data_IF_098828040833
#
_entry.id   IF_098828040833
#
_cell.length_a   1.000
_cell.length_b   1.000
_cell.length_c   1.000
_cell.angle_alpha   90.00
_cell.angle_beta   90.00
_cell.angle_gamma   90.00
#
_symmetry.space_group_name_H-M   'P 1'
#
loop_
_entity.id
_entity.type
_entity.pdbx_description
1 polymer ?
#
# COMPACT_ATOMS: atom_id res chain seq x y z
N UNK A 1 7.22 33.17 62.95
CA UNK A 1 5.90 32.84 62.18
C UNK A 1 5.79 33.23 60.78
N UNK A 2 5.59 32.31 59.71
CA UNK A 2 4.49 32.30 59.17
C UNK A 2 3.60 33.47 59.28
N UNK A 3 2.97 34.20 57.46
CA UNK A 3 2.53 33.45 56.39
C UNK A 3 2.40 34.62 55.60
N UNK A 4 2.57 34.49 54.04
CA UNK A 4 2.74 33.87 53.07
C UNK A 4 3.52 34.70 52.18
N UNK A 5 3.67 34.14 50.85
CA UNK A 5 2.63 33.54 49.51
C UNK A 5 1.75 34.22 48.64
N UNK A 6 2.11 34.70 47.58
CA UNK A 6 1.20 35.19 46.55
C UNK A 6 2.55 35.06 45.15
N UNK A 7 2.09 33.71 44.63
CA UNK A 7 2.41 33.55 43.26
C UNK A 7 1.06 33.93 42.74
N UNK A 8 1.44 35.19 41.68
CA UNK A 8 0.10 35.60 40.89
C UNK A 8 0.27 34.77 39.36
N UNK A 9 -0.64 33.64 39.46
CA UNK A 9 -1.42 33.19 38.37
C UNK A 9 -1.94 33.99 37.65
N UNK A 10 -1.25 34.98 36.42
CA UNK A 10 -2.16 35.38 35.38
C UNK A 10 -2.42 34.70 34.56
N UNK A 11 -3.84 34.02 34.99
CA UNK A 11 -4.64 33.14 34.30
C UNK A 11 -5.23 34.03 33.04
N UNK A 12 -4.68 34.27 32.21
CA UNK A 12 -4.40 34.66 30.51
C UNK A 12 -6.09 33.61 30.17
N UNK A 13 -7.09 33.22 30.30
CA UNK A 13 -7.93 33.08 29.67
C UNK A 13 -8.51 33.33 28.34
N UNK A 14 -7.36 33.45 27.91
CA UNK A 14 -7.34 33.73 26.07
C UNK A 14 -8.71 32.26 25.90
N UNK A 15 -9.74 33.30 25.12
CA UNK A 15 -10.64 32.30 25.06
C UNK A 15 -10.26 31.58 23.08
N UNK A 16 -9.30 30.43 23.29
CA UNK A 16 -9.35 30.24 21.95
C UNK A 16 -10.35 29.03 22.32
N UNK A 17 -11.22 29.72 21.62
CA UNK A 17 -12.37 28.87 20.85
C UNK A 17 -11.90 28.17 19.72
N UNK A 18 -12.01 26.62 19.65
CA UNK A 18 -11.03 26.22 18.67
C UNK A 18 -12.28 26.60 17.42
N UNK A 19 -11.11 27.00 16.40
CA UNK A 19 -11.42 27.21 15.67
C UNK A 19 -12.48 26.87 14.33
N UNK A 20 -13.70 26.96 14.23
CA UNK A 20 -15.04 26.29 14.09
C UNK A 20 -14.45 25.97 12.67
N UNK A 21 -14.03 24.72 12.39
CA UNK A 21 -13.69 24.69 11.19
C UNK A 21 -14.04 25.33 9.90
N UNK A 22 -12.67 26.04 9.20
CA UNK A 22 -13.45 27.02 8.50
C UNK A 22 -14.45 26.87 7.29
N UNK A 23 -16.05 27.47 7.42
CA UNK A 23 -17.14 27.44 6.83
C UNK A 23 -16.56 27.67 5.66
N UNK A 24 -16.43 26.56 4.45
CA UNK A 24 -16.20 26.93 3.20
C UNK A 24 -17.55 26.72 2.86
N UNK A 25 -18.45 27.59 2.54
CA UNK A 25 -19.29 28.13 1.56
C UNK A 25 -18.73 28.61 0.30
N UNK A 26 -17.87 27.69 -0.52
CA UNK A 26 -17.13 28.26 -1.39
C UNK A 26 -18.41 27.42 -2.69
N UNK A 27 -18.76 28.55 -3.09
CA UNK A 27 -19.93 28.33 -3.99
C UNK A 27 -19.17 28.35 -5.44
N UNK A 28 -18.39 27.32 -5.37
CA UNK A 28 -17.89 26.51 -6.83
C UNK A 28 -18.42 25.27 -7.68
N UNK A 29 -18.37 24.82 -8.88
CA UNK A 29 -18.55 23.62 -8.90
C UNK A 29 -17.76 22.68 -8.21
N UNK A 30 -17.98 21.15 -7.71
CA UNK A 30 -17.25 20.22 -7.60
C UNK A 30 -16.58 19.75 -8.78
N UNK A 31 -15.15 20.12 -7.98
CA UNK A 31 -14.07 19.22 -9.30
C UNK A 31 -14.35 17.58 -8.41
N UNK A 32 -14.53 16.79 -9.87
CA UNK A 32 -14.72 15.07 -9.22
C UNK A 32 -13.38 14.41 -9.81
N UNK A 33 -12.45 14.93 -11.01
CA UNK A 33 -10.84 14.44 -11.06
C UNK A 33 -9.91 15.83 -11.03
N UNK A 34 -8.86 15.02 -10.06
CA UNK A 34 -7.75 15.98 -9.97
C UNK A 34 -6.60 15.85 -10.70
N UNK A 35 -5.89 16.52 -11.71
CA UNK A 35 -4.54 16.40 -12.62
C UNK A 35 -3.25 16.51 -11.86
N UNK A 36 -3.17 15.50 -11.27
CA UNK A 36 -2.12 15.01 -10.48
C UNK A 36 -1.23 14.35 -11.01
N UNK A 37 -1.17 14.50 -12.18
CA UNK A 37 -0.67 13.33 -13.03
C UNK A 37 0.56 14.13 -13.98
N UNK A 38 1.07 15.66 -13.65
CA UNK A 38 1.22 15.81 -15.07
C UNK A 38 2.55 15.65 -14.87
N UNK A 39 3.34 15.77 -16.55
CA UNK A 39 4.45 15.78 -17.01
C UNK A 39 5.51 15.80 -16.04
N UNK A 40 6.45 15.09 -15.49
CA UNK A 40 7.91 15.73 -14.76
C UNK A 40 9.22 16.20 -15.85
N UNK A 41 9.91 16.75 -15.54
CA UNK A 41 11.28 16.77 -16.48
C UNK A 41 12.35 16.23 -16.30
N UNK A 42 12.00 15.58 -14.77
CA UNK A 42 13.05 14.32 -14.35
C UNK A 42 11.79 13.72 -13.31
N UNK A 43 12.33 12.75 -13.40
CA UNK A 43 12.08 11.60 -12.78
C UNK A 43 12.63 11.48 -11.18
N UNK A 44 11.65 11.57 -10.03
CA UNK A 44 11.68 11.73 -8.58
C UNK A 44 13.19 10.86 -8.26
N UNK A 45 14.15 11.28 -7.46
CA UNK A 45 14.86 10.58 -6.41
C UNK A 45 14.02 9.19 -5.53
N UNK A 46 14.35 8.05 -5.90
CA UNK A 46 14.22 7.32 -4.73
C UNK A 46 13.90 6.91 -3.28
N UNK A 47 13.02 6.74 -2.80
CA UNK A 47 12.63 7.44 -1.72
C UNK A 47 13.25 6.19 -0.70
N UNK A 48 14.51 6.00 -0.29
CA UNK A 48 15.07 5.04 0.92
C UNK A 48 13.81 4.96 2.25
N UNK A 49 13.59 3.69 2.44
CA UNK A 49 12.46 3.45 3.45
C UNK A 49 13.88 2.69 4.66
N UNK A 50 13.61 3.15 5.61
CA UNK A 50 14.51 2.32 6.79
C UNK A 50 13.23 1.89 8.33
N UNK A 51 13.42 0.86 7.75
CA UNK A 51 12.40 -0.06 8.52
C UNK A 51 12.54 0.43 10.58
N UNK A 52 13.67 -0.04 10.84
CA UNK A 52 14.58 0.25 12.11
C UNK A 52 14.05 2.01 12.43
N UNK A 53 14.47 2.69 11.52
CA UNK A 53 14.00 4.04 12.26
C UNK A 53 12.50 4.37 12.09
N UNK A 54 11.82 3.95 11.30
CA UNK A 54 10.56 3.47 11.29
C UNK A 54 9.77 3.37 12.25
N UNK A 55 10.08 2.03 12.73
CA UNK A 55 9.72 1.43 14.26
C UNK A 55 9.96 2.38 15.44
N UNK A 56 11.27 2.90 15.57
CA UNK A 56 12.03 3.78 16.43
C UNK A 56 10.80 4.93 16.74
N UNK A 57 10.17 5.68 15.21
CA UNK A 57 9.65 6.51 14.98
C UNK A 57 8.11 6.24 15.99
N UNK A 58 7.70 5.56 15.41
CA UNK A 58 6.10 5.08 15.72
C UNK A 58 5.98 4.64 17.02
N UNK A 59 7.07 4.05 17.57
CA UNK A 59 6.70 3.05 19.33
C UNK A 59 7.47 4.25 20.17
N UNK A 60 8.51 5.29 19.68
CA UNK A 60 9.06 5.56 20.95
C UNK A 60 9.08 7.61 20.09
N UNK A 61 9.37 7.91 19.54
CA UNK A 61 9.60 9.54 19.12
C UNK A 61 7.79 10.17 19.46
N UNK A 62 7.20 9.42 17.99
CA UNK A 62 5.58 9.88 18.41
C UNK A 62 4.76 9.74 19.53
N UNK A 63 5.23 8.62 20.54
CA UNK A 63 4.53 8.59 21.77
C UNK A 63 4.84 9.64 22.65
N UNK A 64 6.08 10.51 22.80
CA UNK A 64 6.69 11.66 22.97
C UNK A 64 6.34 12.44 22.59
N UNK A 65 6.23 12.95 21.27
CA UNK A 65 5.61 13.96 20.97
C UNK A 65 4.33 14.09 20.98
N UNK A 66 3.61 13.18 20.87
CA UNK A 66 2.07 13.08 21.23
C UNK A 66 1.70 13.70 22.43
N UNK A 67 2.73 13.59 23.07
CA UNK A 67 2.23 13.93 24.86
C UNK A 67 2.32 15.14 24.89
N UNK A 68 3.30 16.36 24.78
CA UNK A 68 3.50 17.18 24.08
C UNK A 68 3.27 18.44 22.89
N UNK A 69 2.31 17.49 21.77
CA UNK A 69 1.74 17.97 20.90
C UNK A 69 0.20 18.47 21.33
N UNK A 70 0.06 20.07 21.16
CA UNK A 70 -1.35 20.79 20.65
C UNK A 70 -2.20 20.69 20.00
N UNK A 71 -3.22 19.39 19.89
CA UNK A 71 -3.62 19.50 18.78
C UNK A 71 -4.51 20.06 17.69
N UNK A 72 -3.57 20.19 16.74
CA UNK A 72 -4.25 21.04 15.86
C UNK A 72 -4.85 20.20 14.98
N UNK A 73 -6.44 20.17 15.22
CA UNK A 73 -7.67 19.72 14.38
C UNK A 73 -8.19 20.18 13.33
N UNK A 74 -6.98 20.13 12.22
CA UNK A 74 -6.99 20.63 10.37
C UNK A 74 -7.94 19.78 10.06
N UNK A 75 -8.91 20.17 9.62
CA UNK A 75 -9.63 19.49 7.82
C UNK A 75 -8.71 18.77 7.18
N UNK A 76 -8.97 17.95 6.66
CA UNK A 76 -8.55 17.21 5.58
C UNK A 76 -8.89 18.33 4.23
N UNK A 77 -7.65 18.06 3.07
CA UNK A 77 -7.62 18.98 2.01
C UNK A 77 -7.82 18.77 0.78
N UNK A 78 -7.49 17.01 0.84
CA UNK A 78 -7.75 16.60 -0.98
C UNK A 78 -9.62 16.41 -0.84
N UNK A 79 -10.06 16.71 -0.52
CA UNK A 79 -11.70 17.32 -0.94
C UNK A 79 -12.33 18.19 -1.83
N UNK A 80 -13.65 18.02 -2.70
CA UNK A 80 -13.89 18.94 -3.22
C UNK A 80 -15.05 19.60 -2.55
N UNK A 81 -15.98 20.81 -3.33
CA UNK A 81 -16.46 21.62 -2.67
C UNK A 81 -18.10 21.53 -2.05
N UNK A 82 -17.97 19.47 -2.09
CA UNK A 82 -18.84 19.23 -1.47
C UNK A 82 -18.67 18.33 -0.12
N UNK A 83 -17.08 18.16 0.11
CA UNK A 83 -16.23 17.53 1.06
C UNK A 83 -16.41 16.18 0.54
N UNK A 84 -16.58 15.74 -0.65
CA UNK A 84 -16.16 14.51 -1.26
C UNK A 84 -14.76 14.57 -1.61
N UNK A 85 -14.37 13.07 -1.66
CA UNK A 85 -13.12 12.95 -2.82
C UNK A 85 -13.10 12.63 -3.77
N UNK A 86 -11.95 13.44 -4.65
CA UNK A 86 -12.55 13.43 -6.17
C UNK A 86 -11.25 12.28 -6.82
N UNK A 87 -11.52 11.58 -7.99
CA UNK A 87 -10.36 11.22 -8.36
C UNK A 87 -9.09 11.79 -8.58
N UNK A 88 -7.95 11.01 -8.46
CA UNK A 88 -6.92 10.97 -8.10
C UNK A 88 -5.60 10.01 -8.49
N UNK A 89 -4.51 10.50 -8.33
CA UNK A 89 -3.59 9.72 -8.47
C UNK A 89 -3.62 8.63 -7.00
N UNK A 90 -3.88 9.13 -6.09
CA UNK A 90 -3.93 8.24 -4.49
C UNK A 90 -5.23 7.37 -4.81
N UNK A 91 -6.32 7.70 -5.14
CA UNK A 91 -7.67 6.87 -4.97
C UNK A 91 -8.58 7.42 -6.39
N UNK A 92 -9.37 6.10 -6.54
CA UNK A 92 -10.58 6.61 -7.65
C UNK A 92 -11.93 6.37 -6.43
N UNK A 93 -13.13 7.36 -6.81
CA UNK A 93 -14.21 7.39 -5.93
C UNK A 93 -15.31 6.94 -6.67
N UNK A 94 -14.79 5.30 -5.90
CA UNK A 94 -15.72 3.96 -6.89
C UNK A 94 -16.82 3.82 -5.46
N UNK A 95 -17.11 3.72 -4.90
CA UNK A 95 -18.65 3.07 -3.80
C UNK A 95 -19.30 4.57 -3.41
N UNK A 96 -18.32 5.58 -3.68
CA UNK A 96 -19.02 7.13 -2.63
C UNK A 96 -19.61 7.52 -3.70
N UNK A 97 -19.73 7.49 -4.89
CA UNK A 97 -20.31 8.12 -5.74
C UNK A 97 -21.42 6.97 -7.10
N UNK A 98 -21.30 6.13 -6.62
CA UNK A 98 -22.07 4.72 -7.87
C UNK A 98 -21.98 3.56 -6.96
N UNK A 99 -22.91 2.71 -7.50
CA UNK A 99 -22.85 1.19 -7.07
C UNK A 99 -22.21 0.42 -7.06
N UNK A 100 -21.26 -0.35 -6.93
CA UNK A 100 -19.97 -1.34 -7.53
C UNK A 100 -21.19 -2.48 -7.50
N UNK A 101 -20.64 -3.21 -8.61
CA UNK A 101 -21.76 -4.97 -8.79
C UNK A 101 -20.76 -6.29 -8.37
N UNK A 102 -21.35 -6.84 -7.72
CA UNK A 102 -20.80 -8.15 -7.47
C UNK A 102 -19.19 -8.99 -8.49
N UNK A 103 -20.04 -8.20 -9.71
CA UNK A 103 -18.87 -8.94 -10.53
C UNK A 103 -17.69 -8.05 -10.24
N UNK A 104 -17.81 -6.81 -10.70
CA UNK A 104 -17.43 -6.06 -10.49
C UNK A 104 -16.52 -5.90 -9.20
N UNK A 105 -16.27 -6.19 -7.67
CA UNK A 105 -16.14 -6.47 -6.97
C UNK A 105 -15.22 -7.80 -7.10
N UNK A 106 -15.76 -8.74 -7.51
CA UNK A 106 -15.01 -10.14 -7.65
C UNK A 106 -13.76 -10.20 -8.30
N UNK A 107 -13.74 -9.23 -9.89
CA UNK A 107 -12.94 -8.99 -10.72
C UNK A 107 -11.72 -8.02 -9.99
N UNK A 108 -12.39 -6.88 -9.32
CA UNK A 108 -11.24 -5.73 -8.86
C UNK A 108 -10.72 -5.31 -9.88
N UNK A 109 -9.41 -4.44 -9.81
CA UNK A 109 -8.78 -3.94 -10.39
C UNK A 109 -8.24 -5.05 -12.28
N UNK A 110 -8.75 -6.64 -11.71
CA UNK A 110 -7.79 -7.41 -12.93
C UNK A 110 -8.53 -6.66 -14.06
N UNK A 111 -8.05 -6.29 -14.83
CA UNK A 111 -8.76 -6.28 -16.58
C UNK A 111 -7.96 -7.39 -17.26
N UNK A 112 -6.87 -7.52 -17.42
CA UNK A 112 -5.90 -8.43 -17.67
C UNK A 112 -6.48 -10.05 -17.45
N UNK A 113 -5.84 -10.79 -18.96
CA UNK A 113 -5.94 -11.68 -18.44
C UNK A 113 -5.27 -13.08 -17.69
N UNK A 114 -6.12 -13.50 -17.00
CA UNK A 114 -5.40 -14.71 -15.80
C UNK A 114 -4.56 -15.21 -15.89
N UNK A 115 -3.55 -14.74 -15.06
CA UNK A 115 -1.78 -15.18 -15.09
C UNK A 115 -1.70 -16.71 -15.19
N UNK A 116 -2.67 -17.83 -14.52
CA UNK A 116 -2.84 -18.84 -14.94
C UNK A 116 -3.18 -19.60 -16.01
N UNK A 117 -3.82 -18.66 -16.89
CA UNK A 117 -4.10 -18.92 -18.82
C UNK A 117 -2.38 -18.96 -19.38
N UNK A 118 -1.42 -18.66 -18.12
CA UNK A 118 0.09 -18.46 -19.26
C UNK A 118 0.82 -19.15 -18.21
N UNK A 119 0.24 -20.32 -17.98
CA UNK A 119 1.32 -21.62 -17.15
C UNK A 119 1.91 -22.07 -18.38
N UNK A 120 3.30 -22.59 -17.68
CA UNK A 120 4.21 -22.63 -16.79
C UNK A 120 4.77 -21.73 -16.27
N UNK A 121 4.98 -20.86 -15.16
CA UNK A 121 5.86 -19.52 -14.82
C UNK A 121 7.27 -20.24 -15.07
N UNK A 122 7.76 -19.03 -14.91
CA UNK A 122 9.20 -19.10 -14.88
C UNK A 122 10.03 -18.50 -13.29
N UNK A 123 10.30 -18.85 -12.46
CA UNK A 123 10.87 -18.21 -11.05
C UNK A 123 12.26 -17.84 -11.67
N UNK A 124 12.31 -16.10 -11.67
CA UNK A 124 13.06 -15.55 -11.74
C UNK A 124 13.95 -15.00 -10.40
N UNK A 125 13.62 -15.47 -9.36
CA UNK A 125 13.72 -15.14 -8.25
C UNK A 125 13.22 -15.64 -6.52
N UNK A 126 13.14 -15.13 -5.11
CA UNK A 126 13.03 -15.44 -4.36
C UNK A 126 12.31 -14.44 -4.23
N UNK A 127 10.91 -14.65 -3.56
CA UNK A 127 10.88 -13.07 -2.48
C UNK A 127 11.33 -12.54 -1.69
N UNK A 128 11.60 -11.22 -1.50
CA UNK A 128 12.54 -10.80 -0.52
C UNK A 128 11.11 -10.20 0.47
N UNK A 129 11.99 -10.81 1.85
CA UNK A 129 10.93 -10.25 3.11
C UNK A 129 9.68 -10.51 3.69
N UNK A 130 9.07 -10.84 4.56
CA UNK A 130 8.44 -11.74 5.19
C UNK A 130 8.85 -12.58 5.92
N UNK A 131 8.09 -13.60 6.45
CA UNK A 131 8.16 -15.04 6.87
C UNK A 131 7.41 -16.21 5.52
N UNK A 132 6.48 -15.80 4.84
CA UNK A 132 6.16 -16.79 3.85
C UNK A 132 6.89 -17.41 2.62
N UNK A 133 7.15 -18.30 2.03
CA UNK A 133 7.26 -18.79 1.03
C UNK A 133 6.69 -17.99 0.04
N UNK A 134 7.34 -17.18 -0.95
CA UNK A 134 7.40 -16.68 -1.94
C UNK A 134 8.45 -16.40 -3.58
N UNK A 135 7.64 -16.46 -4.30
CA UNK A 135 8.86 -16.23 -5.49
C UNK A 135 8.37 -15.03 -6.43
N UNK A 136 9.53 -14.46 -7.06
CA UNK A 136 9.19 -13.56 -8.24
C UNK A 136 9.17 -14.44 -9.42
N UNK A 137 8.40 -14.08 -10.04
CA UNK A 137 7.73 -14.91 -11.66
C UNK A 137 7.86 -14.46 -12.46
N UNK A 138 8.10 -14.75 -13.84
CA UNK A 138 7.62 -14.35 -15.24
C UNK A 138 7.06 -15.13 -15.66
N UNK A 139 5.46 -15.15 -16.83
CA UNK A 139 4.72 -16.06 -17.06
C UNK A 139 4.72 -15.71 -18.90
N UNK A 140 4.65 -16.60 -19.29
CA UNK A 140 4.61 -16.53 -20.80
C UNK A 140 4.51 -15.19 -21.56
N UNK A 141 4.08 -14.12 -21.08
CA UNK A 141 3.24 -12.85 -21.91
C UNK A 141 5.02 -11.93 -21.16
N UNK A 142 5.42 -12.44 -20.49
CA UNK A 142 6.81 -11.55 -19.64
C UNK A 142 6.34 -10.43 -19.02
N UNK A 143 5.35 -10.55 -18.49
CA UNK A 143 4.90 -9.84 -17.22
C UNK A 143 5.38 -10.56 -15.70
N UNK A 144 5.70 -10.05 -15.28
CA UNK A 144 6.51 -10.14 -13.41
C UNK A 144 5.00 -10.08 -12.75
N UNK A 145 5.37 -11.11 -11.42
CA UNK A 145 4.12 -11.18 -10.65
C UNK A 145 5.18 -11.79 -9.52
N UNK A 146 4.72 -11.26 -7.96
CA UNK A 146 4.67 -11.64 -6.71
C UNK A 146 3.77 -13.06 -6.56
N UNK A 147 4.70 -14.33 -6.84
CA UNK A 147 3.94 -15.67 -6.23
C UNK A 147 4.21 -15.66 -4.78
N UNK A 148 2.89 -15.60 -3.66
CA UNK A 148 2.86 -16.29 -2.65
C UNK A 148 2.53 -17.51 -2.03
N UNK A 149 2.40 -18.50 -0.76
CA UNK A 149 1.83 -19.47 -0.45
C UNK A 149 1.27 -19.49 0.80
N UNK A 150 0.60 -20.21 1.09
CA UNK A 150 -0.04 -20.28 2.66
C UNK A 150 0.87 -21.67 3.00
N UNK A 151 1.46 -20.59 4.72
CA UNK A 151 1.97 -21.93 5.81
C UNK A 151 1.27 -23.47 5.81
N UNK A 152 2.02 -24.27 5.44
CA UNK A 152 1.25 -25.43 6.01
C UNK A 152 -0.01 -25.75 7.38
N UNK A 153 0.40 -25.22 7.93
CA UNK A 153 -0.22 -25.12 9.57
C UNK A 153 -1.34 -24.25 9.35
N UNK A 154 -1.99 -23.28 8.23
CA UNK A 154 -2.60 -22.69 8.51
C UNK A 154 -3.29 -22.34 6.89
N UNK A 155 -3.73 -23.64 5.60
CA UNK A 155 -4.85 -23.10 4.60
C UNK A 155 -5.74 -22.04 4.45
N UNK A 156 -5.14 -21.65 2.81
CA UNK A 156 -5.97 -20.43 2.64
C UNK A 156 -5.81 -19.43 3.47
N UNK A 157 -5.20 -19.12 4.44
CA UNK A 157 -4.89 -17.59 5.51
C UNK A 157 -4.80 -16.81 5.18
N UNK A 158 -3.20 -16.39 4.62
CA UNK A 158 -2.58 -15.17 4.03
C UNK A 158 -3.26 -14.81 2.38
N UNK A 159 -3.45 -15.72 1.48
CA UNK A 159 -4.03 -16.24 0.43
C UNK A 159 -5.42 -15.66 0.34
N UNK A 160 -6.18 -15.96 1.16
CA UNK A 160 -7.75 -15.58 1.23
C UNK A 160 -7.87 -13.97 2.08
N UNK A 161 -7.09 -13.70 2.81
CA UNK A 161 -6.95 -12.60 3.85
C UNK A 161 -6.39 -11.21 2.75
N UNK A 162 -5.38 -11.71 1.82
CA UNK A 162 -4.73 -11.12 0.54
C UNK A 162 -6.07 -10.48 0.01
N UNK A 163 -6.73 -11.26 -0.95
CA UNK A 163 -7.74 -11.53 -1.69
C UNK A 163 -9.37 -10.51 -1.03
N UNK A 164 -9.91 -10.88 -0.50
CA UNK A 164 -10.62 -10.51 0.32
C UNK A 164 -10.59 -9.30 0.91
N UNK A 165 -9.08 -8.44 1.35
CA UNK A 165 -8.67 -7.01 2.17
C UNK A 165 -8.52 -6.15 0.44
N UNK A 166 -8.24 -7.15 -0.64
CA UNK A 166 -7.64 -6.63 -1.49
C UNK A 166 -9.34 -5.92 -2.18
N UNK A 167 -9.65 -6.58 -2.50
CA UNK A 167 -11.39 -6.58 -2.83
C UNK A 167 -12.09 -5.44 -2.39
N UNK A 168 -12.07 -5.30 -0.94
CA UNK A 168 -12.49 -4.28 -0.03
C UNK A 168 -12.03 -2.87 -0.15
N UNK A 169 -10.34 -2.70 0.05
CA UNK A 169 -9.47 -1.78 -0.62
C UNK A 169 -9.75 -1.41 -1.95
N UNK A 170 -10.34 -2.01 -3.01
CA UNK A 170 -10.48 -1.48 -4.32
C UNK A 170 -12.06 -1.06 -4.21
N UNK A 171 -13.32 -1.55 -3.63
CA UNK A 171 -14.53 -0.90 -3.58
C UNK A 171 -14.30 0.71 -2.59
N UNK A 172 -13.68 0.43 -1.67
CA UNK A 172 -13.28 1.76 -1.23
C UNK A 172 -12.85 2.71 -1.75
N UNK A 173 -12.19 2.70 -3.08
CA UNK A 173 -11.71 3.63 -4.06
C UNK A 173 -9.80 3.44 -4.13
N UNK A 174 -9.42 2.64 -3.24
CA UNK A 174 -8.25 2.38 -3.20
C UNK A 174 -7.72 1.95 -4.28
N UNK A 175 -6.30 2.14 -4.55
CA UNK A 175 -5.65 1.71 -5.89
C UNK A 175 -4.76 0.45 -5.01
N UNK A 176 -5.07 -0.75 -5.74
CA UNK A 176 -4.15 -2.05 -5.82
C UNK A 176 -3.81 -2.69 -6.69
N UNK A 177 -2.74 -3.57 -6.96
CA UNK A 177 -2.30 -4.13 -8.03
C UNK A 177 -2.90 -5.17 -8.04
N UNK A 178 -2.98 -6.22 -9.73
CA UNK A 178 -3.66 -6.88 -10.15
C UNK A 178 -3.26 -8.16 -9.31
N UNK A 179 -4.71 -8.62 -8.53
CA UNK A 179 -4.07 -10.05 -7.75
C UNK A 179 -5.29 -10.44 -8.16
N UNK A 180 -5.01 -12.13 -8.08
CA UNK A 180 -5.47 -13.42 -8.16
C UNK A 180 -5.23 -14.40 -7.18
N UNK A 181 -6.28 -15.30 -7.23
CA UNK A 181 -5.78 -16.10 -5.79
C UNK A 181 -5.91 -17.67 -6.78
N UNK A 182 -5.66 -18.81 -6.79
CA UNK A 182 -6.41 -20.47 -7.79
C UNK A 182 -5.03 -21.28 -7.13
N UNK A 183 -4.89 -22.19 -7.88
CA UNK A 183 -4.18 -23.20 -7.67
C UNK A 183 -3.04 -23.76 -8.54
N UNK A 184 -1.75 -24.38 -8.39
CA UNK A 184 -0.56 -24.68 -9.21
C UNK A 184 -0.11 -26.14 -8.52
N UNK A 185 0.12 -26.63 -9.44
CA UNK A 185 0.98 -27.92 -9.51
C UNK A 185 2.91 -27.32 -9.16
N UNK A 186 3.50 -28.99 -9.14
CA UNK A 186 4.93 -28.46 -8.74
C UNK A 186 5.61 -28.07 -10.41
N UNK A 187 5.02 -28.69 -11.51
CA UNK A 187 5.47 -28.74 -12.89
C UNK A 187 4.84 -27.63 -13.03
N UNK A 188 4.21 -26.60 -12.67
CA UNK A 188 3.95 -25.24 -13.43
C UNK A 188 4.93 -24.29 -12.96
N UNK A 189 6.07 -24.71 -12.19
CA UNK A 189 7.07 -23.57 -11.84
C UNK A 189 8.36 -24.77 -12.43
N UNK A 190 8.64 -23.82 -13.57
CA UNK A 190 9.83 -23.58 -14.15
C UNK A 190 11.09 -22.79 -13.10
N UNK A 191 12.54 -22.95 -13.22
CA UNK A 191 13.52 -22.25 -12.36
C UNK A 191 13.98 -21.77 -13.48
N UNK A 192 14.14 -20.41 -13.39
CA UNK A 192 15.61 -19.71 -14.20
C UNK A 192 16.74 -20.20 -14.15
N UNK A 193 17.75 -20.93 -14.72
CA UNK A 193 19.03 -20.63 -14.45
C UNK A 193 19.35 -19.06 -14.22
N UNK A 194 19.03 -18.05 -14.18
CA UNK A 194 19.03 -16.91 -13.89
C UNK A 194 18.76 -16.32 -12.60
N UNK A 195 17.95 -17.36 -11.58
CA UNK A 195 17.44 -17.22 -10.50
C UNK A 195 18.30 -16.84 -9.16
N UNK A 196 17.95 -16.32 -8.22
CA UNK A 196 18.40 -15.63 -7.08
C UNK A 196 18.12 -15.77 -5.91
N UNK A 197 18.07 -15.47 -4.95
CA UNK A 197 17.44 -15.25 -3.38
C UNK A 197 18.53 -14.25 -2.49
N UNK A 198 18.14 -13.81 -1.81
CA UNK A 198 18.83 -12.58 -1.34
C UNK A 198 18.45 -13.07 0.29
N UNK A 199 19.46 -13.34 0.59
CA UNK A 199 19.92 -13.67 2.30
C UNK A 199 19.18 -12.33 3.27
N UNK A 200 19.20 -12.48 4.71
CA UNK A 200 18.77 -11.43 5.04
C UNK A 200 19.87 -10.24 5.29
N UNK A 201 21.17 -10.44 4.89
CA UNK A 201 22.54 -9.22 4.83
C UNK A 201 22.59 -8.92 3.33
N UNK A 202 21.30 -9.22 2.29
CA UNK A 202 21.59 -8.39 0.97
C UNK A 202 22.38 -9.38 0.37
N UNK A 203 22.85 -10.19 0.45
CA UNK A 203 23.80 -11.24 -0.46
C UNK A 203 23.29 -12.38 -1.67
N UNK A 204 23.26 -12.10 -2.36
CA UNK A 204 22.49 -13.03 -3.38
C UNK A 204 23.28 -14.10 -3.61
N UNK A 205 22.43 -15.21 -3.87
CA UNK A 205 22.96 -16.86 -3.64
C UNK A 205 22.33 -17.26 -4.98
N UNK A 206 22.75 -18.17 -6.31
CA UNK A 206 21.27 -18.58 -6.90
C UNK A 206 20.59 -19.98 -6.44
N UNK A 207 19.74 -19.13 -6.72
CA UNK A 207 18.13 -20.35 -6.12
C UNK A 207 18.16 -21.47 -6.86
N UNK A 208 18.29 -22.73 -6.16
CA UNK A 208 18.49 -23.89 -6.60
C UNK A 208 17.12 -25.06 -6.85
N UNK A 209 16.79 -25.67 -7.75
CA UNK A 209 15.82 -26.53 -7.25
C UNK A 209 15.53 -27.22 -6.37
N UNK A 210 16.71 -27.64 -5.51
CA UNK A 210 16.59 -28.19 -4.51
C UNK A 210 15.65 -27.14 -3.51
N UNK A 211 16.58 -25.50 -3.33
CA UNK A 211 15.89 -24.72 -2.61
C UNK A 211 14.49 -24.56 -2.91
N UNK A 212 14.05 -24.60 -4.07
CA UNK A 212 12.23 -24.39 -4.41
C UNK A 212 11.85 -25.71 -3.76
N UNK A 213 12.15 -26.72 -4.46
CA UNK A 213 11.45 -27.85 -3.57
C UNK A 213 11.28 -28.05 -2.41
N UNK A 214 11.98 -28.12 -1.15
CA UNK A 214 12.40 -27.76 0.01
C UNK A 214 11.40 -26.97 0.62
N UNK A 215 11.19 -25.60 -0.20
CA UNK A 215 10.53 -24.13 -0.09
C UNK A 215 8.95 -25.30 0.03
N UNK A 216 8.11 -25.58 -0.92
CA UNK A 216 7.54 -25.96 -0.93
C UNK A 216 6.87 -26.86 -0.49
N UNK A 217 7.71 -28.18 0.32
CA UNK A 217 7.63 -28.73 1.80
C UNK A 217 7.09 -28.05 3.07
N UNK A 218 7.36 -26.53 2.83
CA UNK A 218 6.70 -25.52 4.26
C UNK A 218 5.16 -25.31 3.94
N UNK A 219 5.07 -25.91 2.55
CA UNK A 219 3.41 -24.87 1.83
C UNK A 219 2.72 -26.18 2.46
N UNK A 220 1.35 -25.65 2.64
CA UNK A 220 -0.04 -26.23 2.52
C UNK A 220 -0.01 -26.66 0.65
N UNK A 221 0.22 -28.42 1.05
CA UNK A 221 -0.37 -29.05 -0.25
C UNK A 221 -1.94 -29.17 -0.09
N UNK A 222 -2.61 -29.46 -0.88
CA UNK A 222 -4.35 -30.16 -1.01
C UNK A 222 -3.84 -31.56 -1.55
N UNK A 223 -4.97 -32.27 -0.88
CA UNK A 223 -4.95 -33.97 -1.32
C UNK A 223 -4.83 -34.01 -2.73
N UNK A 224 -5.17 -33.19 -3.48
CA UNK A 224 -5.23 -33.53 -4.99
C UNK A 224 -3.48 -33.26 -5.58
N UNK A 225 -2.81 -32.47 -4.75
CA UNK A 225 -1.52 -32.51 -4.94
C UNK A 225 -0.65 -30.87 -5.55
N UNK A 226 -2.19 -30.30 -5.13
CA UNK A 226 -1.80 -28.71 -5.77
C UNK A 226 -1.34 -27.63 -4.46
N UNK A 227 -1.47 -26.48 -4.93
CA UNK A 227 -0.99 -25.74 -3.89
C UNK A 227 -1.76 -24.54 -4.00
N UNK A 228 -2.25 -24.12 -2.78
CA UNK A 228 -2.97 -22.38 -3.22
C UNK A 228 -1.79 -21.59 -3.50
N UNK A 229 -2.56 -20.74 -3.96
CA UNK A 229 -1.52 -19.21 -4.34
C UNK A 229 -2.05 -18.54 -4.62
N UNK A 230 -1.71 -17.00 -3.94
CA UNK A 230 -1.90 -15.74 -4.67
C UNK A 230 -0.61 -14.92 -5.54
N UNK A 231 -1.28 -14.46 -6.60
CA UNK A 231 -0.25 -13.75 -7.24
C UNK A 231 -0.48 -12.85 -8.01
N UNK A 232 0.57 -11.44 -7.27
CA UNK A 232 0.21 -10.16 -7.56
C UNK A 232 1.04 -9.65 -8.84
N UNK A 233 0.55 -9.22 -9.81
CA UNK A 233 1.15 -8.32 -10.73
C UNK A 233 2.10 -6.85 -10.66
N UNK A 234 3.04 -6.88 -10.67
CA UNK A 234 4.33 -5.49 -10.24
C UNK A 234 3.80 -4.90 -11.07
N UNK A 235 3.80 -3.79 -10.66
CA UNK A 235 2.87 -2.32 -11.03
C UNK A 235 3.70 -1.84 -12.28
N UNK A 236 3.43 -0.99 -13.02
CA UNK A 236 3.22 -0.24 -14.06
C UNK A 236 4.44 0.69 -13.39
N UNK A 237 5.23 1.23 -14.22
CA UNK A 237 6.41 2.20 -14.52
C UNK A 237 8.02 2.36 -13.44
N UNK A 238 8.53 2.96 -13.19
CA UNK A 238 9.36 2.66 -12.65
C UNK A 238 9.49 3.03 -11.19
N UNK A 239 9.48 1.74 -10.37
CA UNK A 239 9.39 1.79 -8.76
C UNK A 239 10.11 3.12 -7.73
N UNK A 240 10.12 4.17 -6.99
CA UNK A 240 10.16 5.53 -6.34
C UNK A 240 10.43 5.27 -5.15
N UNK A 241 10.22 3.95 -3.90
CA UNK A 241 10.08 3.94 -3.06
C UNK A 241 8.59 3.81 -2.51
N UNK A 242 8.56 3.82 -1.10
CA UNK A 242 7.34 3.84 -0.63
C UNK A 242 6.67 5.46 -0.21
N UNK A 243 5.24 5.74 -0.05
CA UNK A 243 4.57 6.79 -0.30
C UNK A 243 4.80 7.04 1.54
N UNK A 244 5.27 8.41 1.88
CA UNK A 244 5.76 8.89 3.36
C UNK A 244 4.03 9.09 3.78
N UNK A 245 3.99 8.76 4.77
CA UNK A 245 2.82 9.40 6.40
C UNK A 245 2.42 10.53 6.37
N UNK A 246 3.40 11.33 5.91
CA UNK A 246 3.80 13.00 6.35
C UNK A 246 4.12 13.78 5.22
N UNK A 247 3.92 15.30 5.46
CA UNK A 247 4.88 16.00 4.58
C UNK A 247 4.08 16.26 3.27
N UNK A 248 4.90 16.22 2.01
CA UNK A 248 4.59 15.93 0.46
C UNK A 248 6.25 15.31 0.33
N UNK A 249 5.91 15.43 -0.77
CA UNK A 249 7.51 14.98 -2.42
C UNK A 249 8.21 15.80 -2.35
N UNK A 250 9.15 16.24 -1.96
CA UNK A 250 9.54 18.16 -2.43
C UNK A 250 10.32 18.23 -3.64
N UNK A 251 10.08 16.65 -4.57
CA UNK A 251 10.83 17.00 -5.75
C UNK A 251 9.73 16.16 -6.64
N UNK A 252 8.78 16.50 -6.05
CA UNK A 252 7.46 16.33 -7.33
C UNK A 252 6.33 17.20 -7.22
N UNK A 253 6.20 18.15 -8.14
CA UNK A 253 5.26 19.07 -7.68
C UNK A 253 4.24 19.08 -8.23
N UNK A 254 3.34 17.78 -8.49
CA UNK A 254 2.16 17.39 -8.65
C UNK A 254 1.41 16.86 -6.76
N UNK A 255 2.97 16.81 -5.96
CA UNK A 255 2.23 16.16 -4.97
C UNK A 255 2.10 17.69 -3.55
N UNK A 256 0.99 18.25 -3.95
CA UNK A 256 0.64 19.63 -3.36
C UNK A 256 0.09 19.16 -1.96
N UNK A 257 -0.71 18.49 -1.46
CA UNK A 257 -1.17 17.91 -0.29
C UNK A 257 -0.55 17.29 0.63
N UNK A 258 0.39 17.96 1.92
CA UNK A 258 0.67 17.17 2.74
C UNK A 258 -0.07 15.95 3.65
N UNK A 259 0.40 14.68 3.15
CA UNK A 259 0.09 13.42 3.66
C UNK A 259 -0.62 12.99 4.59
N UNK A 260 -0.45 13.42 5.51
CA UNK A 260 -1.38 13.53 6.99
C UNK A 260 -2.20 14.70 7.25
N UNK A 261 -2.67 15.20 6.01
CA UNK A 261 -3.83 16.34 5.51
C UNK A 261 -4.87 15.69 4.50
N UNK A 262 -4.45 14.44 3.62
CA UNK A 262 -5.18 14.14 3.17
C UNK A 262 -6.66 13.02 3.46
N UNK A 263 -7.56 13.40 2.97
CA UNK A 263 -8.92 12.11 3.39
C UNK A 263 -8.59 11.01 2.80
N UNK A 264 -7.91 10.72 1.58
CA UNK A 264 -7.84 9.44 1.17
C UNK A 264 -6.58 8.69 2.31
N UNK A 265 -5.66 8.92 2.63
CA UNK A 265 -4.87 8.42 3.74
C UNK A 265 -5.43 8.86 4.96
N UNK A 266 -6.21 9.29 5.46
CA UNK A 266 -6.94 9.20 6.62
C UNK A 266 -7.79 8.64 6.69
N UNK A 267 -8.63 8.23 5.97
CA UNK A 267 -9.53 7.11 5.74
C UNK A 267 -9.30 5.72 5.57
N UNK A 268 -8.10 5.82 5.32
CA UNK A 268 -7.45 4.56 5.93
C UNK A 268 -7.70 4.18 7.23
N UNK A 269 -7.01 4.93 7.90
CA UNK A 269 -7.34 4.29 9.74
C UNK A 269 -8.51 3.77 10.25
N UNK A 270 -10.48 4.17 9.91
CA UNK A 270 -11.05 3.30 10.13
C UNK A 270 -11.39 2.33 9.35
N UNK A 271 -10.68 2.20 8.34
CA UNK A 271 -10.85 0.78 7.28
C UNK A 271 -9.71 -0.36 7.83
N UNK A 272 -8.70 0.25 8.56
CA UNK A 272 -7.29 -0.76 8.77
C UNK A 272 -8.39 -1.08 10.03
N UNK A 273 -8.55 -0.31 10.95
CA UNK A 273 -9.08 -0.59 12.01
C UNK A 273 -10.32 -1.51 12.06
N UNK A 274 -11.25 -1.36 11.24
CA UNK A 274 -12.59 -2.54 10.93
C UNK A 274 -12.04 -3.90 10.35
N UNK A 275 -10.97 -3.81 9.59
CA UNK A 275 -10.37 -5.00 8.86
C UNK A 275 -9.26 -5.73 9.87
N UNK A 276 -8.77 -4.98 10.67
CA UNK A 276 -7.83 -5.59 11.74
C UNK A 276 -6.52 -5.22 11.67
N UNK A 277 -6.34 -4.94 9.93
CA UNK A 277 -5.00 -4.54 9.21
C UNK A 277 -3.92 -4.07 10.31
N UNK A 278 -3.08 -4.64 10.78
CA UNK A 278 -2.30 -3.85 12.38
C UNK A 278 -0.93 -3.60 11.58
N UNK A 279 -0.46 -4.85 10.54
CA UNK A 279 0.77 -4.54 9.91
C UNK A 279 0.75 -3.97 8.76
N UNK A 280 0.36 -2.55 8.79
CA UNK A 280 0.54 -1.73 7.96
C UNK A 280 1.55 -0.43 8.07
N UNK A 281 2.65 -0.18 7.80
CA UNK A 281 3.77 0.50 7.43
C UNK A 281 3.83 0.93 6.05
N UNK A 282 4.61 1.78 5.67
CA UNK A 282 5.17 2.42 4.78
C UNK A 282 4.92 1.55 3.48
N UNK A 283 6.24 0.64 3.80
CA UNK A 283 6.88 -0.23 2.85
C UNK A 283 5.71 -1.36 2.08
N UNK A 284 4.51 -1.04 2.59
CA UNK A 284 3.41 -1.90 2.18
C UNK A 284 2.37 -0.99 1.53
N UNK A 285 2.71 0.45 0.62
CA UNK A 285 2.69 1.69 -0.18
C UNK A 285 3.88 1.75 -1.96
N UNK A 286 3.79 1.59 -2.25
CA UNK A 286 4.59 1.98 -3.75
C UNK A 286 4.34 3.11 -4.70
N UNK A 287 5.05 4.43 -4.77
CA UNK A 287 5.23 5.08 -5.82
C UNK A 287 5.77 4.52 -7.09
N UNK A 288 5.59 4.61 -7.96
CA UNK A 288 5.74 4.65 -9.35
C UNK A 288 5.99 5.35 -10.03
N UNK A 289 6.86 6.03 -11.18
CA UNK A 289 7.32 6.82 -12.13
C UNK A 289 6.82 6.40 -13.63
N UNK A 290 5.41 6.26 -13.71
CA UNK A 290 5.14 6.00 -15.16
C UNK A 290 5.50 7.31 -16.21
N UNK A 291 5.80 6.91 -17.33
CA UNK A 291 6.43 7.93 -18.23
C UNK A 291 4.69 7.49 -19.20
N UNK A 292 4.13 8.50 -19.60
CA UNK A 292 3.19 7.93 -21.15
C UNK A 292 3.64 7.62 -22.22
N UNK A 293 3.80 6.67 -22.78
CA UNK A 293 4.33 6.78 -24.28
C UNK A 293 3.72 7.89 -25.14
N UNK A 294 3.25 8.93 -25.49
CA UNK A 294 3.31 9.90 -26.10
C UNK A 294 3.38 11.15 -26.19
N UNK A 295 4.32 11.96 -24.79
CA UNK A 295 4.80 12.94 -24.42
C UNK A 295 6.33 13.35 -24.62
N UNK A 296 6.22 13.66 -25.60
CA UNK A 296 7.40 14.11 -26.38
C UNK A 296 7.46 15.32 -27.11
#
# INVERSE_FOLDING_TARGET
MRCWLLITIVAATACAAPAAGTIRFVNQPPIWRVDDKRPLDRKPAEREYNRTLYQIDGFAVRRLTRAMDFPSTGRALDVNSLDEVPDSSWFTNRIGVREVSLDELRRGPNIDDSPFKHLPWTITGAKVGGLSLGFVIEDASKAKYLLKFDVRERPEMETAAHIIGHRLLYACGYNVPQDHVGYITREDLVLSPKATAKNPLGEKSPLTRENVDRGLETVFKTTDGRYRVMVSRFIEGTPIGPAAREGTRPDDPNDRIAHERRRTIRGQVPLFSWLNHTDIQEDNSLDSYVTEEGSK
#
